data_IF_375953304518
#
_entry.id   IF_375953304518
#
_cell.length_a   1.000
_cell.length_b   1.000
_cell.length_c   1.000
_cell.angle_alpha   90.00
_cell.angle_beta   90.00
_cell.angle_gamma   90.00
#
_symmetry.space_group_name_H-M   'P 1'
#
loop_
_entity.id
_entity.type
_entity.pdbx_description
1 polymer ?
#
# COMPACT_ATOMS: atom_id res chain seq x y z
N UNK A 1 37.68 73.59 35.93
CA UNK A 1 37.28 73.31 34.95
C UNK A 1 36.90 71.75 34.99
N UNK A 2 37.71 71.10 35.70
CA UNK A 2 37.24 69.42 35.14
C UNK A 2 36.59 68.71 36.39
N UNK A 3 36.02 69.33 37.31
CA UNK A 3 35.12 68.52 37.90
C UNK A 3 33.10 68.36 37.66
N UNK A 4 32.82 69.49 36.85
CA UNK A 4 31.59 69.91 36.47
C UNK A 4 31.43 68.28 35.17
N UNK A 5 32.28 68.17 34.20
CA UNK A 5 31.81 67.17 32.90
C UNK A 5 31.66 66.09 33.98
N UNK A 6 32.82 65.64 35.04
CA UNK A 6 32.74 64.23 35.92
C UNK A 6 31.17 63.96 36.19
N UNK A 7 30.73 64.53 36.95
CA UNK A 7 29.44 64.67 37.09
C UNK A 7 27.78 64.75 37.15
N UNK A 8 28.26 65.30 34.86
CA UNK A 8 27.02 65.10 34.12
C UNK A 8 27.17 64.17 33.25
N UNK A 9 28.56 63.44 33.27
CA UNK A 9 28.79 62.11 32.47
C UNK A 9 28.08 61.09 33.53
N UNK A 10 28.16 61.56 34.44
CA UNK A 10 28.26 60.16 35.51
C UNK A 10 26.26 60.18 35.54
N UNK A 11 25.42 61.38 35.80
CA UNK A 11 23.93 61.26 35.61
C UNK A 11 23.18 60.99 34.28
N UNK A 12 24.03 61.08 33.14
CA UNK A 12 23.67 61.06 31.67
C UNK A 12 23.56 59.36 31.48
N UNK A 13 25.20 58.77 32.36
CA UNK A 13 25.17 57.33 32.18
C UNK A 13 23.89 56.53 33.13
N UNK A 14 23.58 57.05 34.60
CA UNK A 14 22.34 56.38 35.13
C UNK A 14 21.42 56.85 34.82
N UNK A 15 20.89 57.88 33.46
CA UNK A 15 19.90 58.00 32.89
C UNK A 15 19.82 56.55 31.95
N UNK A 16 20.49 56.67 31.08
CA UNK A 16 20.78 55.82 29.73
C UNK A 16 20.47 54.05 30.61
N UNK A 17 21.02 53.87 31.32
CA UNK A 17 20.69 52.67 32.91
C UNK A 17 19.99 52.61 32.95
N UNK A 18 18.62 53.11 33.77
CA UNK A 18 17.29 53.11 33.76
C UNK A 18 16.82 53.04 32.42
N UNK A 19 16.61 53.63 31.34
CA UNK A 19 16.19 53.83 30.37
C UNK A 19 15.71 52.30 29.47
N UNK A 20 17.50 51.96 29.58
CA UNK A 20 17.42 50.24 29.19
C UNK A 20 17.15 49.24 29.71
N UNK A 21 16.69 49.46 31.67
CA UNK A 21 16.09 48.77 32.51
C UNK A 21 14.53 48.15 31.97
N UNK A 22 14.62 49.96 31.59
CA UNK A 22 12.78 50.13 31.42
C UNK A 22 12.26 49.53 30.37
N UNK A 23 13.00 49.59 29.23
CA UNK A 23 12.51 49.02 27.86
C UNK A 23 13.33 47.39 27.95
N UNK A 24 13.39 46.98 28.66
CA UNK A 24 14.03 45.57 28.89
C UNK A 24 12.85 45.18 29.80
N UNK A 25 12.21 45.67 30.53
CA UNK A 25 10.81 45.22 31.16
C UNK A 25 9.60 45.83 30.63
N UNK A 26 10.00 46.34 29.41
CA UNK A 26 8.79 46.34 28.41
C UNK A 26 9.15 45.23 27.67
N UNK A 27 9.90 44.69 26.65
CA UNK A 27 10.08 43.90 25.98
C UNK A 27 9.54 42.33 27.14
N UNK A 28 9.80 42.13 28.16
CA UNK A 28 9.83 40.98 29.20
C UNK A 28 8.38 40.82 29.21
N UNK A 29 7.52 42.15 29.14
CA UNK A 29 6.01 42.60 29.67
C UNK A 29 5.49 41.90 28.03
N UNK A 30 6.11 42.36 27.10
CA UNK A 30 5.28 42.29 25.98
C UNK A 30 5.35 40.94 25.50
N UNK A 31 6.34 40.04 25.89
CA UNK A 31 6.92 38.62 25.51
C UNK A 31 6.06 38.06 26.04
N UNK A 32 5.68 37.99 27.15
CA UNK A 32 4.87 37.34 28.34
C UNK A 32 3.30 37.62 27.64
N UNK A 33 2.86 38.58 27.64
CA UNK A 33 1.62 39.03 27.45
C UNK A 33 1.03 37.93 25.81
N UNK A 34 2.39 38.11 25.22
CA UNK A 34 1.97 37.19 23.41
C UNK A 34 1.84 35.86 23.90
N UNK A 35 2.66 35.30 25.04
CA UNK A 35 2.83 33.66 25.29
C UNK A 35 1.87 33.19 25.80
N UNK A 36 1.05 34.31 26.99
CA UNK A 36 -0.11 33.95 27.25
C UNK A 36 -1.56 34.25 26.76
N UNK A 37 -0.79 34.93 25.41
CA UNK A 37 -2.11 34.63 24.31
C UNK A 37 -2.42 34.07 23.59
N UNK A 38 -1.36 33.44 23.47
CA UNK A 38 -0.85 32.02 22.62
C UNK A 38 -1.64 30.89 23.37
N UNK A 39 -1.22 30.97 24.61
CA UNK A 39 -1.83 29.85 25.26
C UNK A 39 -2.93 29.83 25.18
N UNK A 40 -4.10 30.41 25.53
CA UNK A 40 -5.36 31.12 25.65
C UNK A 40 -5.54 30.65 24.39
N UNK A 41 -5.38 30.94 23.12
CA UNK A 41 -5.57 30.70 22.08
C UNK A 41 -5.90 28.91 21.46
N UNK A 42 -4.17 28.62 22.27
CA UNK A 42 -4.16 26.81 22.06
C UNK A 42 -4.89 26.45 22.84
N UNK A 43 -5.65 26.37 24.05
CA UNK A 43 -6.54 26.11 24.94
C UNK A 43 -7.89 26.15 24.06
N UNK A 44 -8.23 27.73 23.55
CA UNK A 44 -9.29 27.44 23.21
C UNK A 44 -9.76 26.76 21.93
N UNK A 45 -8.59 26.52 21.19
CA UNK A 45 -8.54 25.42 19.51
C UNK A 45 -8.90 23.89 20.27
N UNK A 46 -8.06 23.66 21.21
CA UNK A 46 -7.91 22.65 21.75
C UNK A 46 -8.96 22.21 22.08
N UNK A 47 -9.84 22.74 22.82
CA UNK A 47 -11.40 22.31 23.52
C UNK A 47 -12.24 22.82 22.26
N UNK A 48 -12.02 23.37 21.17
CA UNK A 48 -12.95 23.30 19.94
C UNK A 48 -12.71 22.02 19.08
N UNK A 49 -11.59 21.82 19.13
CA UNK A 49 -11.36 19.90 18.85
C UNK A 49 -11.55 18.96 19.64
N UNK A 50 -11.81 19.08 20.82
CA UNK A 50 -12.62 18.51 21.63
C UNK A 50 -13.95 18.29 21.69
N UNK A 51 -14.25 19.75 21.51
CA UNK A 51 -16.03 19.30 21.34
C UNK A 51 -16.26 18.84 20.16
N UNK A 52 -15.58 19.36 18.96
CA UNK A 52 -16.20 18.81 17.80
C UNK A 52 -15.91 17.04 17.22
N UNK A 53 -14.75 16.20 18.28
CA UNK A 53 -14.51 15.12 18.97
C UNK A 53 -15.91 14.73 19.63
N UNK A 54 -16.26 15.42 20.18
CA UNK A 54 -17.31 15.12 21.12
C UNK A 54 -18.56 15.17 20.64
N UNK A 55 -18.66 16.17 19.26
CA UNK A 55 -20.39 15.79 18.63
C UNK A 55 -20.45 14.63 17.48
N UNK A 56 -18.97 14.55 16.89
CA UNK A 56 -18.99 13.53 16.05
C UNK A 56 -19.04 12.04 17.09
N UNK A 57 -18.55 11.90 18.18
CA UNK A 57 -19.19 10.73 19.16
C UNK A 57 -20.25 10.88 18.96
N UNK A 58 -21.47 11.91 19.02
CA UNK A 58 -22.61 11.85 18.88
C UNK A 58 -23.57 11.47 18.64
N UNK A 59 -22.96 11.45 16.86
CA UNK A 59 -23.59 10.57 15.78
C UNK A 59 -23.36 9.31 16.20
N UNK A 60 -24.35 8.55 16.30
CA UNK A 60 -24.19 7.02 16.07
C UNK A 60 -24.90 6.71 14.66
N UNK A 61 -24.20 6.94 13.60
CA UNK A 61 -23.70 6.36 12.55
C UNK A 61 -23.02 5.36 13.05
N UNK A 62 -23.45 3.95 12.83
CA UNK A 62 -22.69 2.75 13.58
C UNK A 62 -21.46 2.59 11.80
N UNK A 63 -20.56 3.15 12.44
CA UNK A 63 -19.21 3.43 11.38
C UNK A 63 -18.78 1.63 10.59
N UNK A 64 -19.44 1.87 9.72
CA UNK A 64 -19.03 0.54 8.67
C UNK A 64 -17.87 0.50 8.59
N UNK A 65 -16.39 -0.35 8.99
CA UNK A 65 -15.36 -0.15 8.32
C UNK A 65 -14.99 -0.35 6.93
N UNK A 66 -13.75 0.10 6.03
CA UNK A 66 -14.20 0.06 4.96
C UNK A 66 -12.73 -1.04 4.34
N UNK A 67 -13.13 -1.50 3.33
CA UNK A 67 -12.05 -2.41 2.49
C UNK A 67 -11.16 -0.90 1.52
N UNK A 68 -9.76 -0.43 1.75
CA UNK A 68 -9.39 0.32 0.92
C UNK A 68 -8.85 -0.52 -0.77
N UNK A 69 -9.27 -0.42 -1.86
CA UNK A 69 -8.56 -1.18 -2.69
C UNK A 69 -7.72 -0.34 -3.58
N UNK A 70 -6.53 -0.67 -3.28
CA UNK A 70 -5.24 0.29 -3.97
C UNK A 70 -4.63 -0.35 -4.98
N UNK A 71 -5.16 0.16 -6.05
CA UNK A 71 -4.60 -0.35 -7.39
C UNK A 71 -2.94 0.62 -8.24
N UNK A 72 -2.29 -0.17 -8.33
CA UNK A 72 -1.18 0.14 -9.05
C UNK A 72 -1.29 -0.31 -10.69
N UNK A 73 -1.63 0.81 -11.71
CA UNK A 73 -1.85 0.94 -12.84
C UNK A 73 -0.87 1.52 -13.81
N UNK A 74 -0.64 0.90 -15.25
CA UNK A 74 0.46 2.11 -16.24
C UNK A 74 -0.49 3.15 -16.28
N UNK A 75 -1.69 3.10 -16.53
CA UNK A 75 -2.84 4.11 -17.53
C UNK A 75 -4.33 3.62 -17.38
N UNK A 76 -4.97 3.53 -18.08
CA UNK A 76 -6.50 2.97 -17.97
C UNK A 76 -6.27 1.30 -17.22
N UNK A 77 -7.44 1.75 -17.01
CA UNK A 77 -7.82 0.48 -15.98
C UNK A 77 -8.56 -0.81 -17.15
N UNK A 78 -8.18 -1.59 -18.03
CA UNK A 78 -8.23 -2.13 -18.99
C UNK A 78 -9.51 -3.06 -18.23
N UNK A 79 -9.58 -3.60 -17.46
CA UNK A 79 -10.36 -4.76 -16.40
C UNK A 79 -11.16 -4.00 -16.01
N UNK A 80 -11.55 -2.81 -16.27
CA UNK A 80 -12.82 -1.74 -15.07
C UNK A 80 -14.14 -2.45 -14.94
N UNK A 81 -14.58 -2.87 -16.20
CA UNK A 81 -16.07 -3.82 -16.32
C UNK A 81 -16.27 -4.87 -15.25
N UNK A 82 -15.17 -6.07 -14.99
CA UNK A 82 -14.83 -6.52 -14.17
C UNK A 82 -15.30 -6.08 -12.69
N UNK A 83 -14.22 -4.88 -12.29
CA UNK A 83 -14.36 -4.34 -10.89
C UNK A 83 -15.81 -3.73 -10.86
N UNK A 84 -16.64 -3.02 -12.05
CA UNK A 84 -17.66 -2.39 -11.74
C UNK A 84 -19.15 -3.16 -11.42
N UNK A 85 -18.55 -4.66 -11.76
CA UNK A 85 -19.92 -5.41 -11.52
C UNK A 85 -19.59 -6.56 -10.18
N UNK A 86 -18.35 -6.26 -9.41
CA UNK A 86 -17.43 -6.22 -8.47
C UNK A 86 -18.25 -5.49 -7.22
N UNK A 87 -17.91 -4.28 -7.45
CA UNK A 87 -18.47 -3.35 -6.56
C UNK A 87 -20.02 -2.82 -6.45
N UNK A 88 -20.45 -3.47 -6.82
CA UNK A 88 -21.92 -3.16 -7.30
C UNK A 88 -22.66 -3.54 -6.05
N UNK A 89 -23.37 -2.04 -5.35
CA UNK A 89 -23.80 -2.49 -4.16
C UNK A 89 -22.64 -2.85 -2.60
N UNK A 90 -21.59 -2.15 -3.04
CA UNK A 90 -20.96 -2.38 -1.94
C UNK A 90 -20.44 -0.83 -1.74
N UNK A 91 -21.11 0.21 -2.18
CA UNK A 91 -20.50 1.62 -1.80
C UNK A 91 -20.58 2.30 -0.64
N UNK A 92 -20.60 1.77 0.40
CA UNK A 92 -20.53 2.16 2.23
C UNK A 92 -19.10 0.84 2.37
N UNK A 93 -18.50 0.41 1.78
CA UNK A 93 -17.76 -0.65 2.48
C UNK A 93 -16.52 -0.74 2.09
N UNK A 94 -16.26 0.42 1.18
CA UNK A 94 -14.88 0.18 0.23
C UNK A 94 -14.82 1.62 0.24
N UNK A 95 -13.16 1.78 -0.38
CA UNK A 95 -12.62 2.80 -0.62
C UNK A 95 -12.16 2.66 -2.01
N UNK A 96 -11.75 3.69 -3.01
CA UNK A 96 -10.96 3.14 -4.74
C UNK A 96 -10.03 4.23 -4.52
N UNK A 97 -8.55 3.43 -4.72
CA UNK A 97 -7.44 4.54 -4.54
C UNK A 97 -6.08 4.08 -6.33
N UNK A 98 -6.17 4.82 -6.93
CA UNK A 98 -5.36 4.36 -7.55
C UNK A 98 -4.41 5.00 -7.82
N UNK A 99 -3.27 4.42 -8.84
CA UNK A 99 -1.60 4.93 -8.43
C UNK A 99 -1.23 4.46 -10.22
N UNK A 100 -1.85 5.80 -11.16
CA UNK A 100 -1.34 5.66 -12.50
C UNK A 100 0.27 5.60 -12.50
N UNK A 101 0.30 6.25 -13.98
CA UNK A 101 1.96 6.53 -14.32
C UNK A 101 1.39 8.56 -14.14
N UNK A 102 2.46 9.33 -13.94
CA UNK A 102 2.22 10.54 -13.88
C UNK A 102 1.46 11.14 -15.05
N UNK A 103 0.81 12.43 -14.45
CA UNK A 103 -0.05 13.23 -14.77
C UNK A 103 -1.00 12.65 -15.75
N UNK A 104 -1.62 11.36 -15.33
CA UNK A 104 -2.72 10.56 -16.24
C UNK A 104 -3.85 10.83 -15.18
N UNK A 105 -5.16 11.10 -15.69
CA UNK A 105 -6.21 11.29 -14.68
C UNK A 105 -7.34 10.38 -15.39
N UNK A 106 -8.13 9.66 -14.07
CA UNK A 106 -9.48 9.18 -14.67
C UNK A 106 -10.59 10.20 -14.88
N UNK A 107 -10.96 10.40 -16.02
CA UNK A 107 -12.16 11.53 -16.24
C UNK A 107 -13.30 10.39 -17.28
N UNK A 108 -14.32 11.19 -17.57
CA UNK A 108 -15.30 10.63 -18.68
C UNK A 108 -14.70 10.94 -19.85
N UNK A 109 -13.59 11.02 -20.09
CA UNK A 109 -12.50 10.58 -21.94
C UNK A 109 -11.68 9.22 -21.51
N UNK A 110 -11.08 9.12 -20.07
CA UNK A 110 -10.17 7.48 -20.07
C UNK A 110 -10.83 6.82 -19.28
N UNK A 111 -12.06 6.75 -18.46
CA UNK A 111 -12.84 5.43 -17.71
C UNK A 111 -13.76 5.71 -18.27
N UNK A 112 -14.89 4.63 -18.41
CA UNK A 112 -16.12 4.55 -18.23
C UNK A 112 -16.48 3.75 -16.81
N UNK A 113 -15.96 3.54 -15.70
CA UNK A 113 -16.26 3.20 -15.03
C UNK A 113 -16.78 4.36 -13.54
N UNK A 114 -17.65 4.51 -13.15
CA UNK A 114 -18.12 5.29 -12.42
C UNK A 114 -17.47 5.18 -10.75
N UNK A 115 -16.69 4.16 -10.73
CA UNK A 115 -16.07 3.65 -9.35
C UNK A 115 -14.64 4.23 -9.22
N UNK A 116 -14.05 3.90 -10.95
CA UNK A 116 -12.52 4.65 -10.98
C UNK A 116 -12.91 6.32 -11.22
N UNK A 117 -14.00 6.86 -11.92
CA UNK A 117 -13.77 7.92 -12.24
C UNK A 117 -13.04 9.50 -10.62
N UNK A 118 -12.14 9.70 -11.07
CA UNK A 118 -11.76 11.00 -10.02
C UNK A 118 -10.86 9.92 -9.30
N UNK A 119 -10.41 8.93 -9.03
CA UNK A 119 -9.92 7.75 -8.40
C UNK A 119 -8.41 7.98 -8.30
N UNK A 120 -7.52 8.65 -9.11
CA UNK A 120 -6.28 8.59 -8.96
C UNK A 120 -5.61 9.32 -7.93
N UNK A 121 -4.41 8.65 -7.27
CA UNK A 121 -3.99 9.93 -6.12
C UNK A 121 -2.92 11.09 -6.96
N UNK A 122 -2.47 12.01 -6.39
CA UNK A 122 -2.29 13.79 -7.05
C UNK A 122 -0.52 13.80 -7.26
N UNK A 123 -0.12 12.30 -6.56
CA UNK A 123 1.42 12.69 -6.13
C UNK A 123 2.05 11.37 -6.77
N UNK A 124 1.46 10.89 -7.70
CA UNK A 124 2.32 10.21 -8.30
C UNK A 124 3.31 9.73 -9.20
N UNK A 125 4.35 9.36 -8.52
CA UNK A 125 5.51 9.02 -9.78
C UNK A 125 5.38 7.81 -10.54
N UNK A 126 6.68 7.94 -11.33
CA UNK A 126 7.42 7.05 -12.22
C UNK A 126 7.53 5.74 -11.59
N UNK A 127 6.94 4.41 -12.21
CA UNK A 127 7.05 3.35 -11.22
C UNK A 127 7.90 2.36 -12.04
N UNK A 128 8.55 1.78 -11.90
CA UNK A 128 10.11 1.17 -12.74
C UNK A 128 9.55 -0.45 -11.96
N UNK A 129 9.70 -1.37 -12.95
CA UNK A 129 9.64 -2.72 -12.35
C UNK A 129 10.74 -3.38 -11.39
N UNK A 130 10.84 -4.00 -11.11
CA UNK A 130 11.53 -4.87 -9.48
C UNK A 130 12.56 -2.94 -9.05
N UNK A 131 12.08 -2.42 -9.10
CA UNK A 131 12.84 -0.85 -8.79
C UNK A 131 12.21 -0.55 -7.35
N UNK A 132 12.85 0.45 -6.25
CA UNK A 132 12.43 0.89 -5.25
C UNK A 132 10.67 1.73 -5.57
N UNK A 133 10.96 1.99 -6.67
CA UNK A 133 9.80 3.09 -7.16
C UNK A 133 8.54 2.33 -7.03
N UNK A 134 8.75 0.84 -7.48
CA UNK A 134 7.36 0.19 -7.35
C UNK A 134 6.36 0.36 -5.56
N UNK A 135 7.29 0.21 -4.12
CA UNK A 135 6.96 0.23 -2.95
C UNK A 135 6.84 2.00 -2.47
N UNK A 136 7.71 2.59 -2.85
CA UNK A 136 7.01 3.98 -3.13
C UNK A 136 5.94 4.78 -3.39
N UNK A 137 5.48 3.92 -4.38
CA UNK A 137 3.80 4.08 -5.05
C UNK A 137 2.74 3.56 -3.94
N UNK A 138 3.12 2.18 -3.66
CA UNK A 138 2.75 1.56 -2.68
C UNK A 138 2.25 2.39 -1.40
N UNK A 139 3.09 3.16 -1.03
CA UNK A 139 2.98 4.15 0.42
C UNK A 139 2.52 4.73 -0.15
N UNK A 140 2.27 5.62 -1.11
CA UNK A 140 1.63 6.92 -1.89
C UNK A 140 0.07 6.36 -1.79
N UNK A 141 0.01 5.18 -2.56
CA UNK A 141 -1.54 4.67 -1.78
C UNK A 141 -2.03 4.50 -0.62
N UNK A 142 -1.20 4.21 0.19
CA UNK A 142 -1.55 3.65 1.83
C UNK A 142 -1.48 5.09 2.12
N UNK A 143 -0.89 5.73 1.94
CA UNK A 143 -1.20 7.42 3.24
C UNK A 143 -2.35 8.21 2.59
N UNK A 144 -2.71 7.79 1.29
CA UNK A 144 -3.93 9.09 0.51
C UNK A 144 -5.26 8.04 1.39
N UNK A 145 -5.29 6.63 1.33
CA UNK A 145 -6.21 5.66 2.21
C UNK A 145 -5.90 5.77 3.38
N UNK A 146 -4.87 6.02 4.19
CA UNK A 146 -5.02 5.94 6.06
C UNK A 146 -5.71 7.52 6.21
N UNK A 147 -6.13 8.20 4.86
CA UNK A 147 -6.71 9.60 5.67
C UNK A 147 -8.29 9.60 5.85
N UNK A 148 -8.87 8.11 5.49
CA UNK A 148 -10.04 8.08 5.87
C UNK A 148 -10.20 7.10 7.09
N UNK A 149 -10.39 7.27 8.62
CA UNK A 149 -10.59 6.95 9.47
C UNK A 149 -11.12 4.88 9.34
N UNK A 150 -12.67 5.42 8.53
CA UNK A 150 -12.98 4.14 8.50
C UNK A 150 -12.44 3.42 7.33
N UNK A 151 -11.16 3.50 6.44
CA UNK A 151 -10.46 2.13 5.82
C UNK A 151 -9.55 1.66 6.86
N UNK A 152 -9.85 0.38 7.08
CA UNK A 152 -9.05 -0.66 8.22
C UNK A 152 -8.38 -1.92 7.29
N UNK A 153 -9.22 -1.96 6.59
CA UNK A 153 -8.44 -3.09 5.41
C UNK A 153 -7.66 -2.91 4.22
N UNK A 154 -6.22 -2.74 4.26
CA UNK A 154 -5.61 -2.05 2.64
C UNK A 154 -5.40 -3.34 1.39
N UNK A 155 -6.41 -3.40 0.39
CA UNK A 155 -5.42 -4.46 -0.46
C UNK A 155 -5.04 -4.17 -2.02
N UNK A 156 -3.80 -4.64 -1.80
CA UNK A 156 -2.64 -4.36 -3.01
C UNK A 156 -2.99 -4.88 -4.16
N UNK A 157 -3.77 -4.43 -5.31
CA UNK A 157 -4.03 -4.90 -6.72
C UNK A 157 -3.44 -4.09 -7.89
N UNK A 158 -3.35 -4.99 -8.86
CA UNK A 158 -2.79 -4.41 -10.40
C UNK A 158 -3.28 -4.22 -11.26
N UNK A 159 -3.76 -3.48 -12.20
CA UNK A 159 -4.26 -3.18 -13.11
C UNK A 159 -5.00 -4.38 -14.55
N UNK A 160 -4.05 -6.01 -13.72
CA UNK A 160 -4.62 -6.94 -14.83
C UNK A 160 -5.15 -8.01 -13.51
N UNK A 161 -5.40 -7.71 -12.27
CA UNK A 161 -6.10 -8.60 -11.34
C UNK A 161 -7.69 -8.81 -11.39
N UNK A 162 -8.26 -9.84 -11.26
CA UNK A 162 -9.52 -10.04 -11.27
C UNK A 162 -10.05 -10.66 -9.60
N UNK A 163 -11.15 -10.07 -9.53
CA UNK A 163 -11.98 -10.80 -8.04
C UNK A 163 -11.89 -12.21 -8.21
N UNK A 164 -12.10 -13.19 -7.46
CA UNK A 164 -12.76 -14.68 -7.50
C UNK A 164 -14.18 -14.79 -7.41
N UNK A 165 -14.60 -13.57 -6.17
CA UNK A 165 -15.79 -13.82 -5.71
C UNK A 165 -16.70 -12.72 -5.55
N UNK A 166 -18.16 -12.74 -5.27
CA UNK A 166 -18.62 -11.20 -4.67
C UNK A 166 -18.28 -10.61 -3.85
N UNK A 167 -18.49 -9.18 -3.64
CA UNK A 167 -17.41 -7.94 -2.76
C UNK A 167 -18.26 -8.75 -1.39
N UNK A 168 -19.38 -9.33 -0.89
CA UNK A 168 -20.27 -9.68 0.31
C UNK A 168 -19.42 -10.54 0.80
N UNK A 169 -18.99 -11.81 -0.23
CA UNK A 169 -17.85 -12.73 0.25
C UNK A 169 -16.77 -12.11 0.76
N UNK A 170 -16.16 -11.10 -0.57
CA UNK A 170 -14.68 -10.75 -0.27
C UNK A 170 -14.45 -10.01 0.94
N UNK A 171 -15.26 -8.85 1.12
CA UNK A 171 -15.17 -8.61 2.49
C UNK A 171 -15.49 -9.45 3.76
N UNK A 172 -16.47 -10.15 4.07
CA UNK A 172 -16.59 -10.58 5.14
C UNK A 172 -15.49 -11.47 5.35
N UNK A 173 -15.06 -12.37 3.94
CA UNK A 173 -13.81 -12.78 4.44
C UNK A 173 -12.43 -12.08 4.74
N UNK A 174 -11.96 -11.15 4.36
CA UNK A 174 -10.87 -9.80 4.61
C UNK A 174 -11.21 -9.43 5.92
N UNK A 175 -12.51 -8.84 6.25
CA UNK A 175 -12.75 -8.38 7.88
C UNK A 175 -13.32 -9.34 8.77
N UNK A 176 -13.27 -11.01 8.49
CA UNK A 176 -12.83 -11.94 9.40
C UNK A 176 -12.23 -12.25 10.29
N UNK A 177 -10.86 -11.53 9.90
CA UNK A 177 -9.60 -12.11 10.64
C UNK A 177 -9.06 -10.93 11.22
N UNK A 178 -8.17 -10.31 12.17
CA UNK A 178 -7.35 -9.48 12.92
C UNK A 178 -6.11 -9.32 12.51
N UNK A 179 -5.74 -10.40 11.77
CA UNK A 179 -4.26 -10.77 10.96
C UNK A 179 -4.32 -10.15 9.38
N UNK A 180 -3.04 -9.45 9.33
CA UNK A 180 -2.61 -9.14 7.81
C UNK A 180 -2.94 -10.23 6.73
N UNK A 181 -2.84 -10.26 5.13
CA UNK A 181 -2.49 -11.19 4.46
C UNK A 181 -1.29 -11.08 4.02
N UNK A 182 0.24 -11.21 4.49
CA UNK A 182 1.35 -10.93 3.75
C UNK A 182 1.92 -12.38 3.45
N UNK A 183 2.27 -12.38 2.37
CA UNK A 183 3.06 -13.48 1.84
C UNK A 183 4.37 -13.72 2.62
N UNK A 184 4.75 -14.25 3.27
CA UNK A 184 6.24 -14.17 3.86
C UNK A 184 7.02 -15.56 4.55
N UNK A 185 8.35 -15.63 3.67
CA UNK A 185 9.24 -17.09 4.19
C UNK A 185 10.27 -16.66 4.57
N UNK A 186 10.78 -16.75 4.51
CA UNK A 186 12.76 -17.16 4.83
C UNK A 186 13.25 -17.23 3.37
N UNK A 187 13.86 -16.58 2.76
CA UNK A 187 14.37 -16.79 1.43
C UNK A 187 16.12 -17.43 1.38
N UNK A 188 16.32 -18.31 1.32
CA UNK A 188 16.69 -19.60 1.43
C UNK A 188 17.96 -19.54 -0.06
N UNK A 189 17.37 -18.34 -1.20
CA UNK A 189 18.21 -18.52 -2.48
C UNK A 189 19.51 -17.36 -2.46
N UNK A 190 20.61 -18.00 -2.83
CA UNK A 190 21.60 -17.26 -2.16
C UNK A 190 21.77 -16.21 -3.75
N UNK A 191 22.48 -15.12 -4.02
CA UNK A 191 22.59 -14.26 -4.33
C UNK A 191 21.39 -12.86 -4.55
N UNK A 192 20.94 -12.97 -3.84
CA UNK A 192 20.12 -11.77 -3.95
C UNK A 192 19.65 -10.67 -2.46
N UNK A 193 20.44 -11.58 -0.95
CA UNK A 193 20.41 -10.76 -0.27
C UNK A 193 21.90 -9.90 -0.54
N UNK A 194 21.57 -8.57 0.11
CA UNK A 194 23.06 -7.86 -0.12
C UNK A 194 24.09 -7.85 0.98
N UNK A 195 24.83 -8.35 1.31
CA UNK A 195 25.99 -8.34 3.09
C UNK A 195 25.79 -6.19 3.27
N UNK A 196 25.65 -5.87 2.24
CA UNK A 196 25.69 -4.02 2.53
C UNK A 196 24.67 -3.58 3.19
N UNK A 197 23.58 -4.20 3.35
CA UNK A 197 22.18 -4.14 4.39
C UNK A 197 22.32 -4.31 5.60
N UNK A 198 23.40 -5.39 6.28
CA UNK A 198 23.62 -5.99 7.21
C UNK A 198 24.51 -4.19 8.10
N UNK A 199 24.15 -3.78 9.64
CA UNK A 199 23.84 -4.70 10.34
C UNK A 199 21.90 -3.84 10.16
N UNK A 200 21.99 -2.73 9.79
CA UNK A 200 20.25 -2.29 9.51
C UNK A 200 19.33 -3.69 9.45
N UNK A 201 19.28 -4.11 8.33
CA UNK A 201 18.57 -4.87 7.97
C UNK A 201 19.32 -6.25 8.41
N UNK A 202 19.27 -7.30 9.10
CA UNK A 202 19.98 -8.40 9.64
C UNK A 202 19.60 -9.42 8.66
N UNK A 203 20.16 -10.04 8.44
CA UNK A 203 19.81 -11.71 7.05
C UNK A 203 18.77 -12.88 8.27
N UNK A 204 18.40 -12.48 9.05
CA UNK A 204 17.13 -13.40 9.72
C UNK A 204 16.23 -12.75 9.73
N UNK A 205 16.16 -11.85 9.27
CA UNK A 205 15.02 -10.81 9.37
C UNK A 205 14.86 -10.79 7.45
N UNK A 206 15.31 -11.24 6.99
CA UNK A 206 15.26 -10.85 5.10
C UNK A 206 14.20 -12.26 4.77
N UNK A 207 13.12 -11.45 4.61
CA UNK A 207 12.01 -12.32 4.34
C UNK A 207 11.71 -12.22 2.63
N UNK A 208 11.33 -12.69 1.83
CA UNK A 208 10.30 -13.05 0.57
C UNK A 208 9.06 -13.26 0.75
N UNK A 209 7.57 -12.40 -0.46
CA UNK A 209 6.61 -12.99 -0.68
C UNK A 209 5.95 -12.19 -1.78
N UNK A 210 4.88 -12.43 -1.94
CA UNK A 210 4.10 -11.81 -3.01
C UNK A 210 3.89 -10.49 -2.89
N UNK A 211 4.09 -9.55 -3.64
CA UNK A 211 3.76 -7.94 -3.63
C UNK A 211 2.17 -8.09 -2.95
N UNK A 212 1.65 -8.73 -3.73
CA UNK A 212 0.22 -9.08 -3.38
C UNK A 212 -0.48 -9.01 -2.38
N UNK A 213 -0.31 -8.30 -1.05
CA UNK A 213 -0.61 -8.27 0.37
C UNK A 213 -1.79 -7.74 0.82
N UNK A 214 -2.82 -7.97 2.01
CA UNK A 214 -3.87 -7.05 2.78
C UNK A 214 -3.46 -6.69 3.75
N UNK A 215 -3.20 -5.92 3.72
CA UNK A 215 -3.10 -5.11 5.37
C UNK A 215 -3.88 -4.77 6.10
N UNK A 216 -4.19 -4.86 7.48
CA UNK A 216 -4.18 -4.25 8.67
C UNK A 216 -3.92 -2.51 8.69
N UNK A 217 -4.85 -1.58 9.46
CA UNK A 217 -4.42 -0.31 9.60
C UNK A 217 -3.51 0.42 10.24
N UNK A 218 -3.17 -0.73 11.20
CA UNK A 218 -1.47 -1.04 11.85
C UNK A 218 -0.41 -1.11 11.56
N UNK A 219 -1.06 -2.25 10.57
CA UNK A 219 0.37 -2.33 9.52
C UNK A 219 0.87 -1.35 8.09
N UNK A 220 -0.06 -1.17 7.62
CA UNK A 220 -0.51 0.05 7.05
C UNK A 220 0.57 1.32 7.15
N UNK A 221 -0.08 1.81 8.50
CA UNK A 221 1.21 2.91 9.43
C UNK A 221 2.09 2.49 8.94
N UNK A 222 2.65 1.19 9.94
CA UNK A 222 4.39 1.13 10.10
C UNK A 222 4.99 1.12 8.85
N UNK A 223 3.99 0.50 7.57
CA UNK A 223 4.96 0.69 5.95
C UNK A 223 4.96 2.10 5.55
N UNK A 224 4.01 3.23 6.00
CA UNK A 224 3.97 4.14 6.02
C UNK A 224 5.18 5.48 6.47
N UNK A 225 5.20 5.15 7.76
CA UNK A 225 6.38 5.15 9.05
C UNK A 225 7.39 4.95 8.67
N UNK A 226 7.83 4.14 7.88
CA UNK A 226 9.20 3.73 7.78
C UNK A 226 10.22 4.56 7.37
N UNK A 227 11.11 5.33 7.85
CA UNK A 227 12.26 6.04 7.34
C UNK A 227 13.32 5.13 7.79
N UNK A 228 13.31 3.85 7.65
CA UNK A 228 14.71 3.19 8.11
C UNK A 228 15.10 2.11 6.95
N UNK A 229 14.22 1.30 6.54
CA UNK A 229 14.28 -0.09 5.94
C UNK A 229 14.12 0.43 3.94
N UNK A 230 13.29 1.13 4.02
CA UNK A 230 13.20 1.67 2.74
C UNK A 230 14.35 2.47 2.09
N UNK A 231 15.36 3.21 2.73
CA UNK A 231 16.35 3.39 2.34
C UNK A 231 17.61 2.88 2.11
N UNK A 232 17.46 1.26 2.74
CA UNK A 232 18.05 0.43 2.16
C UNK A 232 18.20 -0.48 1.70
N UNK A 233 16.83 -0.84 1.26
CA UNK A 233 16.81 -1.10 -0.27
C UNK A 233 16.59 -0.61 -1.37
N UNK A 234 16.15 0.93 -1.40
CA UNK A 234 16.76 1.55 -2.50
C UNK A 234 17.95 1.60 -3.24
N UNK A 235 19.26 1.62 -1.54
CA UNK A 235 20.44 1.30 -1.93
C UNK A 235 21.16 0.60 -2.51
N UNK A 236 20.84 -0.81 -1.76
CA UNK A 236 21.30 -2.22 -2.33
C UNK A 236 19.99 -3.30 -2.54
N UNK A 237 19.53 -3.24 -2.88
CA UNK A 237 18.31 -4.32 -3.23
C UNK A 237 17.81 -3.47 -4.83
N UNK A 238 18.79 -4.03 -6.01
CA UNK A 238 18.70 -3.63 -7.27
C UNK A 238 18.28 -5.60 -7.77
N UNK A 239 17.65 -4.80 -9.07
CA UNK A 239 17.36 -6.01 -9.86
C UNK A 239 18.74 -6.27 -10.80
N UNK A 240 19.13 -7.49 -11.27
CA UNK A 240 20.00 -7.25 -12.39
C UNK A 240 19.48 -6.82 -13.82
N UNK A 241 20.28 -6.10 -14.31
CA UNK A 241 20.19 -5.81 -15.58
C UNK A 241 19.69 -6.78 -16.56
N UNK A 242 18.08 -7.09 -16.48
CA UNK A 242 18.03 -8.14 -18.25
C UNK A 242 18.02 -7.37 -19.19
N UNK A 243 17.93 -8.70 -19.75
CA UNK A 243 18.34 -8.52 -21.73
C UNK A 243 16.47 -8.04 -22.16
N UNK A 244 16.06 -7.58 -21.34
CA UNK A 244 14.57 -7.19 -22.12
C UNK A 244 14.14 -5.84 -21.96
N UNK A 245 14.85 -4.90 -20.73
CA UNK A 245 14.99 -3.47 -20.82
C UNK A 245 16.17 -3.00 -21.30
N UNK A 246 17.00 -3.48 -22.37
CA UNK A 246 18.18 -2.69 -22.60
C UNK A 246 18.38 -1.53 -22.98
N UNK A 247 17.02 -0.73 -23.34
CA UNK A 247 17.11 0.14 -23.79
C UNK A 247 17.65 1.21 -23.62
N UNK A 248 17.75 1.55 -22.28
CA UNK A 248 18.26 3.10 -21.69
C UNK A 248 19.29 2.78 -20.54
N UNK A 249 19.65 1.97 -20.42
CA UNK A 249 21.02 1.75 -19.27
C UNK A 249 22.26 1.01 -19.54
N UNK A 250 23.19 1.73 -18.95
CA UNK A 250 24.92 1.54 -18.79
C UNK A 250 24.59 0.14 -18.12
N UNK A 251 25.53 -0.75 -18.68
CA UNK A 251 25.48 -2.00 -18.08
C UNK A 251 26.71 -2.11 -17.35
N UNK A 252 27.32 -2.27 -16.29
CA UNK A 252 28.51 -2.58 -15.87
C UNK A 252 29.24 -3.91 -16.61
N UNK A 253 30.24 -3.87 -17.14
CA UNK A 253 31.30 -4.84 -17.43
C UNK A 253 31.27 -5.71 -16.61
N UNK A 254 30.93 -5.97 -15.37
CA UNK A 254 30.61 -6.60 -14.26
C UNK A 254 29.57 -7.20 -13.56
N UNK A 255 28.48 -7.70 -13.70
CA UNK A 255 27.48 -7.82 -13.07
C UNK A 255 27.26 -9.25 -12.02
N UNK A 256 28.40 -9.78 -11.73
CA UNK A 256 28.49 -11.08 -10.73
C UNK A 256 27.94 -10.57 -9.28
N UNK A 257 28.53 -9.25 -9.12
CA UNK A 257 28.47 -8.49 -7.82
C UNK A 257 27.28 -7.85 -7.57
N UNK A 258 26.56 -7.80 -8.45
CA UNK A 258 24.64 -7.38 -8.59
C UNK A 258 24.23 -8.66 -7.94
N UNK A 259 23.63 -8.14 -6.65
CA UNK A 259 22.58 -9.36 -6.06
C UNK A 259 20.91 -9.14 -6.33
N UNK A 260 20.90 -9.87 -7.38
CA UNK A 260 19.36 -9.94 -7.77
C UNK A 260 18.17 -9.98 -6.62
N UNK A 261 17.68 -8.94 -6.72
CA UNK A 261 17.21 -7.95 -5.71
C UNK A 261 15.72 -7.30 -6.21
N UNK A 262 14.35 -7.99 -5.76
CA UNK A 262 13.15 -7.43 -6.43
C UNK A 262 11.96 -6.84 -4.97
N UNK A 263 12.81 -5.66 -5.02
CA UNK A 263 11.93 -5.03 -3.45
C UNK A 263 10.91 -4.87 -3.07
N UNK A 264 9.64 -5.13 -3.67
CA UNK A 264 8.27 -4.82 -3.98
C UNK A 264 8.07 -6.67 -3.61
N UNK A 265 8.92 -7.39 -3.76
CA UNK A 265 8.88 -8.91 -2.75
C UNK A 265 9.62 -9.16 -1.69
N UNK A 266 9.96 -8.60 -1.17
CA UNK A 266 10.75 -8.52 0.13
C UNK A 266 10.35 -7.29 1.51
N UNK A 267 10.26 -6.18 1.14
CA UNK A 267 10.37 -5.20 1.66
C UNK A 267 9.23 -5.14 2.94
N UNK A 268 7.85 -5.20 2.02
CA UNK A 268 6.84 -5.27 3.58
C UNK A 268 7.05 -6.27 4.53
N UNK A 269 7.51 -8.04 3.81
CA UNK A 269 7.96 -8.71 4.42
C UNK A 269 9.15 -8.25 5.67
N UNK A 270 9.94 -8.10 5.25
CA UNK A 270 10.90 -7.60 6.09
C UNK A 270 10.90 -6.65 6.74
N UNK A 271 10.15 -5.63 6.69
CA UNK A 271 10.11 -4.58 7.69
C UNK A 271 9.25 -5.10 8.68
N UNK A 272 8.07 -5.89 8.43
CA UNK A 272 7.18 -6.65 9.25
C UNK A 272 8.11 -7.23 10.34
N UNK A 273 8.73 -8.53 9.73
CA UNK A 273 9.52 -9.05 10.36
C UNK A 273 10.49 -8.05 11.92
N UNK A 274 11.43 -7.16 10.67
CA UNK A 274 12.32 -6.51 11.59
C UNK A 274 11.62 -5.53 13.29
N UNK A 275 10.51 -5.43 12.95
CA UNK A 275 9.16 -4.90 13.74
C UNK A 275 8.81 -5.95 14.82
N UNK A 276 9.05 -7.04 14.62
CA UNK A 276 8.50 -8.21 15.11
C UNK A 276 7.08 -8.75 15.31
N UNK A 277 6.81 -8.20 14.39
CA UNK A 277 4.81 -8.16 14.14
C UNK A 277 4.88 -9.18 13.01
N UNK A 278 5.46 -10.79 12.64
CA UNK A 278 5.51 -11.66 12.05
C UNK A 278 4.19 -12.47 12.65
N UNK A 279 4.00 -12.70 14.03
CA UNK A 279 2.61 -13.13 14.55
C UNK A 279 1.51 -12.53 14.62
N UNK A 280 1.38 -11.18 13.80
CA UNK A 280 0.18 -10.77 13.37
C UNK A 280 -0.19 -11.03 11.97
N UNK A 281 0.60 -11.71 11.38
CA UNK A 281 0.53 -12.55 9.90
C UNK A 281 -0.30 -13.49 9.52
N UNK A 282 -0.91 -13.62 8.79
CA UNK A 282 -1.61 -14.63 7.73
C UNK A 282 -0.40 -15.24 6.82
N UNK A 283 0.54 -15.69 6.94
CA UNK A 283 1.84 -15.64 6.20
C UNK A 283 1.23 -16.34 4.64
N UNK A 284 0.70 -15.80 3.75
CA UNK A 284 -0.29 -16.13 2.51
C UNK A 284 -0.33 -14.73 1.94
N UNK A 285 -0.71 -14.98 0.64
CA UNK A 285 -1.44 -13.75 -0.27
C UNK A 285 -2.82 -14.30 -0.67
N UNK A 286 -3.65 -12.96 -0.82
CA UNK A 286 -4.48 -13.63 -1.23
C UNK A 286 -5.34 -13.72 -2.49
N UNK A 287 -3.81 -13.17 -3.33
CA UNK A 287 -4.07 -13.40 -5.03
C UNK A 287 -3.52 -14.34 -5.46
N UNK A 288 -4.04 -15.12 -6.00
CA UNK A 288 -3.45 -16.18 -6.63
C UNK A 288 -2.66 -15.76 -8.43
N UNK A 289 -1.69 -16.25 -8.37
CA UNK A 289 -0.36 -16.01 -9.28
C UNK A 289 0.20 -17.22 -10.16
N UNK A 290 -0.21 -17.42 -11.35
CA UNK A 290 0.08 -18.69 -12.27
C UNK A 290 1.49 -18.40 -12.64
N UNK A 291 2.88 -19.41 -11.81
CA UNK A 291 3.83 -19.51 -12.50
C UNK A 291 4.11 -20.63 -13.39
N UNK A 292 3.27 -21.23 -13.48
CA UNK A 292 3.65 -22.84 -14.35
C UNK A 292 3.56 -22.50 -15.91
N UNK A 293 4.94 -23.14 -16.27
CA UNK A 293 5.89 -22.48 -17.20
C UNK A 293 5.40 -23.54 -18.76
N UNK A 294 4.65 -24.45 -18.24
CA UNK A 294 4.40 -25.62 -19.53
C UNK A 294 3.71 -25.14 -20.43
N UNK A 295 3.37 -24.13 -20.91
CA UNK A 295 2.66 -23.37 -21.98
C UNK A 295 2.73 -21.67 -22.23
N UNK A 296 4.21 -21.33 -21.59
CA UNK A 296 4.45 -20.47 -21.95
C UNK A 296 5.13 -19.75 -23.78
N UNK A 297 4.87 -19.11 -24.19
CA UNK A 297 5.05 -19.25 -26.06
C UNK A 297 6.52 -18.20 -26.15
N UNK A 298 6.90 -17.22 -25.09
CA UNK A 298 8.05 -16.90 -24.96
C UNK A 298 9.36 -16.98 -23.55
N UNK A 299 9.98 -17.90 -24.41
CA UNK A 299 11.16 -18.67 -23.62
C UNK A 299 12.09 -17.80 -23.01
N UNK A 300 12.31 -16.51 -23.58
CA UNK A 300 13.14 -15.49 -22.65
C UNK A 300 12.49 -14.52 -21.50
N UNK A 301 10.68 -14.87 -21.42
CA UNK A 301 10.05 -14.26 -20.24
C UNK A 301 9.89 -15.12 -18.86
N UNK A 302 10.84 -16.57 -19.10
CA UNK A 302 10.29 -17.50 -18.22
C UNK A 302 11.06 -17.11 -16.97
N UNK A 303 10.29 -17.30 -15.54
CA UNK A 303 10.60 -17.07 -14.27
C UNK A 303 10.69 -15.75 -13.55
N UNK A 304 10.30 -14.83 -14.95
CA UNK A 304 10.48 -13.01 -14.27
C UNK A 304 9.28 -12.31 -14.28
N UNK A 305 8.74 -13.18 -14.79
CA UNK A 305 6.67 -12.51 -14.87
C UNK A 305 5.78 -13.75 -15.15
N UNK A 306 4.84 -13.41 -13.80
CA UNK A 306 3.14 -14.92 -14.24
C UNK A 306 2.86 -15.16 -15.43
N UNK A 307 2.21 -16.17 -15.55
CA UNK A 307 1.39 -16.33 -16.66
C UNK A 307 0.28 -15.48 -16.52
N UNK A 308 0.14 -14.60 -18.13
CA UNK A 308 -1.42 -13.36 -18.45
C UNK A 308 -1.96 -14.74 -19.17
N UNK A 309 -3.34 -14.87 -18.35
CA UNK A 309 -4.45 -15.86 -19.25
C UNK A 309 -5.10 -15.13 -20.08
N UNK A 310 -5.15 -15.25 -21.49
CA UNK A 310 -5.88 -15.03 -22.48
C UNK A 310 -7.23 -15.66 -22.49
N UNK A 311 -8.04 -15.08 -23.50
CA UNK A 311 -9.11 -15.55 -24.27
C UNK A 311 -9.47 -16.84 -23.86
N UNK A 312 -8.43 -17.59 -24.43
CA UNK A 312 -8.56 -19.35 -24.71
C UNK A 312 -8.66 -19.80 -23.07
N UNK A 313 -7.52 -18.75 -22.21
CA UNK A 313 -7.30 -19.54 -21.47
C UNK A 313 -8.71 -19.41 -20.05
N UNK A 314 -8.84 -18.69 -20.15
CA UNK A 314 -10.33 -18.06 -19.19
C UNK A 314 -11.75 -19.07 -19.33
N UNK A 315 -11.42 -20.29 -18.57
CA UNK A 315 -12.38 -21.05 -18.70
C UNK A 315 -13.35 -21.09 -17.50
N UNK A 316 -14.16 -21.64 -17.05
CA UNK A 316 -14.78 -22.11 -16.17
C UNK A 316 -13.88 -22.89 -14.96
N UNK A 317 -13.39 -24.33 -15.74
CA UNK A 317 -12.43 -24.89 -15.38
C UNK A 317 -11.71 -24.45 -14.68
N UNK A 318 -11.00 -23.05 -15.13
CA UNK A 318 -9.57 -22.59 -14.49
C UNK A 318 -9.90 -21.52 -13.08
N UNK A 319 -11.30 -21.20 -13.20
CA UNK A 319 -11.91 -20.61 -12.10
C UNK A 319 -12.15 -21.53 -10.83
N UNK A 320 -12.69 -22.83 -11.38
CA UNK A 320 -13.05 -23.54 -10.12
C UNK A 320 -11.72 -23.73 -9.46
N UNK A 321 -10.91 -24.66 -10.58
CA UNK A 321 -9.41 -25.30 -9.96
C UNK A 321 -8.79 -23.59 -9.04
N UNK A 322 -8.80 -22.48 -9.43
CA UNK A 322 -8.45 -21.64 -8.57
C UNK A 322 -8.93 -21.75 -7.20
N UNK A 323 -10.27 -22.09 -7.37
CA UNK A 323 -10.72 -21.48 -5.90
C UNK A 323 -10.81 -22.51 -5.00
N UNK A 324 -10.51 -24.05 -5.69
CA UNK A 324 -10.49 -25.01 -5.08
C UNK A 324 -9.17 -25.41 -4.33
N UNK A 325 -8.33 -24.09 -4.64
CA UNK A 325 -6.92 -24.42 -3.29
C UNK A 325 -7.10 -24.29 -2.04
N UNK A 326 -6.65 -24.71 -1.33
CA UNK A 326 -6.90 -24.22 0.19
C UNK A 326 -5.87 -24.67 0.90
N UNK A 327 -4.67 -24.83 0.17
CA UNK A 327 -3.73 -24.33 0.84
C UNK A 327 -2.30 -24.01 0.11
N UNK A 328 -1.25 -23.45 0.72
CA UNK A 328 0.07 -23.56 0.07
C UNK A 328 1.06 -23.69 0.48
N UNK A 329 1.96 -24.30 -0.29
CA UNK A 329 3.16 -25.27 0.21
C UNK A 329 4.41 -23.91 -0.15
N UNK A 330 4.82 -23.92 1.16
CA UNK A 330 6.34 -23.18 1.05
C UNK A 330 7.44 -24.27 1.28
N UNK A 331 8.25 -23.91 -0.05
CA UNK A 331 9.36 -25.09 -0.35
C UNK A 331 10.45 -25.22 0.80
N UNK A 332 10.70 -23.58 0.91
CA UNK A 332 11.66 -22.84 2.04
C UNK A 332 11.94 -23.31 3.00
N UNK A 333 10.54 -23.27 3.90
CA UNK A 333 10.45 -23.41 5.31
C UNK A 333 10.04 -24.96 5.46
N UNK A 334 9.09 -25.56 4.14
CA UNK A 334 8.95 -26.83 4.72
C UNK A 334 7.58 -27.21 4.90
N UNK A 335 6.69 -25.79 5.03
CA UNK A 335 5.72 -24.98 5.82
C UNK A 335 4.26 -25.38 4.57
N UNK A 336 3.12 -25.88 5.61
CA UNK A 336 1.98 -25.75 4.55
C UNK A 336 1.18 -25.16 5.18
N UNK A 337 0.70 -23.78 4.71
CA UNK A 337 -0.30 -23.09 5.02
C UNK A 337 -1.58 -23.59 4.79
N UNK A 338 -2.49 -24.16 5.65
CA UNK A 338 -4.06 -24.46 5.51
C UNK A 338 -5.33 -23.03 5.51
N UNK A 339 -5.79 -23.03 4.53
CA UNK A 339 -6.52 -21.70 4.17
C UNK A 339 -7.81 -21.96 5.13
N UNK A 340 -7.91 -21.05 6.39
CA UNK A 340 -8.86 -20.77 6.95
C UNK A 340 -9.78 -19.17 6.89
N UNK A 341 -11.02 -19.55 6.96
CA UNK A 341 -11.94 -17.89 7.02
C UNK A 341 -12.94 -18.51 8.34
N UNK A 342 -13.24 -17.53 9.69
CA UNK A 342 -14.41 -17.50 10.62
C UNK A 342 -13.92 -19.01 11.38
N UNK A 343 -12.24 -19.12 11.70
CA UNK A 343 -11.71 -20.79 12.42
C UNK A 343 -12.15 -21.89 11.38
N UNK A 344 -12.71 -21.70 10.31
CA UNK A 344 -13.24 -23.02 9.20
C UNK A 344 -12.39 -23.48 8.33
N UNK A 345 -11.88 -24.32 7.84
CA UNK A 345 -11.73 -24.61 6.11
C UNK A 345 -12.00 -23.57 4.87
N UNK A 346 -11.22 -23.38 4.44
CA UNK A 346 -11.57 -22.22 3.36
C UNK A 346 -10.92 -21.93 1.97
N UNK A 347 -11.06 -21.40 1.06
CA UNK A 347 -10.40 -21.00 -0.12
C UNK A 347 -9.21 -20.27 0.40
N UNK A 348 -8.15 -20.33 -0.43
CA UNK A 348 -6.82 -19.03 -0.16
C UNK A 348 -6.93 -18.05 -0.77
N UNK A 349 -7.75 -17.83 -1.91
CA UNK A 349 -7.88 -16.32 -3.08
C UNK A 349 -8.62 -16.00 -3.07
N UNK A 350 -9.18 -14.81 -2.77
CA UNK A 350 -10.33 -14.13 -3.53
C UNK A 350 -9.89 -13.61 -5.07
N UNK A 351 -8.06 -12.93 -5.24
CA UNK A 351 -8.38 -12.66 -6.46
C UNK A 351 -7.43 -13.76 -7.02
N UNK A 352 -6.76 -13.45 -8.27
CA UNK A 352 -6.29 -13.97 -9.47
C UNK A 352 -5.68 -12.63 -10.64
N UNK A 353 -4.54 -13.20 -11.10
CA UNK A 353 -3.81 -12.63 -11.85
C UNK A 353 -2.42 -13.25 -12.70
N UNK A 354 -2.35 -13.23 -13.78
CA UNK A 354 -2.79 -12.05 -14.66
C UNK A 354 -3.78 -12.34 -15.70
N UNK A 355 -4.71 -11.19 -16.34
CA UNK A 355 -5.82 -11.77 -16.90
C UNK A 355 -5.80 -10.49 -17.85
N UNK A 356 -5.85 -10.67 -19.08
CA UNK A 356 -6.11 -9.83 -20.36
C UNK A 356 -7.66 -9.01 -20.53
N UNK A 357 -7.56 -8.26 -21.03
CA UNK A 357 -8.76 -7.85 -21.35
C UNK A 357 -9.54 -8.83 -21.89
N UNK A 358 -9.63 -9.27 -23.17
CA UNK A 358 -10.57 -10.41 -23.22
C UNK A 358 -10.75 -11.76 -22.54
N UNK A 359 -10.00 -11.76 -22.21
CA UNK A 359 -9.99 -12.81 -20.38
C UNK A 359 -10.53 -12.55 -20.04
N UNK A 360 -11.23 -11.41 -19.68
CA UNK A 360 -11.49 -11.25 -18.67
C UNK A 360 -13.32 -10.87 -18.79
N UNK A 361 -13.34 -9.98 -20.67
CA UNK A 361 -14.84 -10.27 -20.78
C UNK A 361 -15.33 -11.77 -21.02
N UNK A 362 -14.53 -12.74 -21.18
CA UNK A 362 -15.09 -13.99 -21.09
C UNK A 362 -15.82 -14.04 -19.99
N UNK A 363 -15.02 -14.57 -18.71
CA UNK A 363 -15.32 -14.69 -17.84
C UNK A 363 -16.71 -13.59 -16.94
N UNK A 364 -16.74 -12.56 -17.03
CA UNK A 364 -17.99 -12.17 -17.02
C UNK A 364 -19.42 -12.15 -18.04
N UNK A 365 -19.07 -12.87 -19.24
CA UNK A 365 -20.24 -13.01 -19.99
C UNK A 365 -20.41 -14.60 -19.21
N UNK A 366 -19.54 -15.63 -19.05
CA UNK A 366 -19.74 -16.95 -18.81
C UNK A 366 -21.25 -16.65 -17.49
N UNK A 367 -20.38 -15.74 -16.50
CA UNK A 367 -21.18 -15.69 -14.81
C UNK A 367 -22.39 -15.12 -15.24
N UNK A 368 -22.44 -14.18 -16.26
CA UNK A 368 -24.24 -13.39 -16.89
C UNK A 368 -25.19 -14.89 -17.23
N UNK A 369 -24.36 -15.59 -17.99
CA UNK A 369 -24.87 -16.35 -18.63
C UNK A 369 -25.21 -17.88 -17.55
N UNK A 370 -24.25 -18.06 -16.55
CA UNK A 370 -24.80 -18.75 -15.52
C UNK A 370 -25.83 -18.21 -14.67
N UNK A 371 -26.17 -16.60 -14.12
CA UNK A 371 -27.27 -16.31 -13.86
C UNK A 371 -28.23 -16.23 -14.53
N UNK A 372 -28.66 -16.00 -15.61
CA UNK A 372 -29.86 -16.27 -16.86
C UNK A 372 -29.90 -17.63 -17.15
N UNK A 373 -29.38 -18.83 -17.26
CA UNK A 373 -29.32 -20.00 -16.92
C UNK A 373 -30.17 -20.65 -15.09
N UNK A 374 -29.50 -19.96 -14.15
CA UNK A 374 -30.45 -20.34 -12.77
C UNK A 374 -31.36 -19.38 -12.61
N UNK A 375 -31.55 -18.40 -13.39
CA UNK A 375 -33.07 -17.69 -13.44
C UNK A 375 -34.19 -18.68 -13.86
N UNK A 376 -33.59 -18.87 -15.21
CA UNK A 376 -34.63 -20.41 -15.89
C UNK A 376 -35.11 -21.64 -14.80
N UNK A 377 -34.12 -21.98 -14.28
CA UNK A 377 -34.27 -23.37 -13.17
C UNK A 377 -35.15 -23.17 -12.05
N UNK A 378 -35.19 -22.06 -11.50
CA UNK A 378 -35.91 -21.91 -10.42
C UNK A 378 -37.93 -21.62 -11.01
N UNK A 379 -37.75 -21.57 -12.10
CA UNK A 379 -39.20 -21.69 -12.43
C UNK A 379 -39.85 -22.74 -13.40
N UNK A 380 -39.39 -23.84 -13.00
CA UNK A 380 -40.22 -25.15 -13.41
C UNK A 380 -40.47 -25.94 -12.21
#
# INVERSE_FOLDING_TARGET
MKRKVVLQQQKSFKYKWKRKILSLMFVVGVCFGTLLFVQTRYNDVVELVSFQKQLVSQSQVKEIPKIAFLFIARNRMPLEMVWDAFFRGGDSKFSIFVHPRPGFLFNKATTRSTYFLDRQVNDSIQVDWGEASMIEAERILLRHALSDPLNDRFVFLSDSCIPLYNFSYTYDYIMSTSTSFVDSFADTKEGRYNPKMHPVIPVHNWRKGSQWGVLTRKHAKVVVEDEIVLPMFRKYCKKKPLPEFWRDQHIPADTSKIHNCIPDEHYVQTLLAQKGLEEELTRRSLTHTSWDISNSKAPDRRGWHPVTYKYSDATPMLIKFIKEIDNIYYETEYRREWCSSKGKPSTCFLFARKFTRPAALRLLNLSALGELRGQNATSR
#
